data_IF_140163348914
#
_entry.id   IF_140163348914
#
_cell.length_a   1.000
_cell.length_b   1.000
_cell.length_c   1.000
_cell.angle_alpha   90.00
_cell.angle_beta   90.00
_cell.angle_gamma   90.00
#
_symmetry.space_group_name_H-M   'P 1'
#
loop_
_entity.id
_entity.type
_entity.pdbx_description
1 polymer ?
#
# COMPACT_ATOMS: atom_id res chain seq x y z
N UNK A 1 -20.70 -5.25 -73.74
CA UNK A 1 -22.29 -5.09 -73.28
C UNK A 1 -22.42 -4.75 -72.53
N UNK A 2 -22.46 -3.94 -71.70
CA UNK A 2 -23.04 -2.86 -70.48
C UNK A 2 -21.91 -3.13 -69.35
N UNK A 3 -21.29 -2.17 -69.64
CA UNK A 3 -20.53 -0.84 -68.20
C UNK A 3 -21.55 -0.52 -66.97
N UNK A 4 -21.46 -1.07 -65.79
CA UNK A 4 -22.30 -0.52 -65.42
C UNK A 4 -21.38 0.14 -64.06
N UNK A 5 -22.16 2.11 -64.28
CA UNK A 5 -21.25 2.74 -63.95
C UNK A 5 -21.25 2.88 -62.22
N UNK A 6 -20.14 3.44 -61.41
CA UNK A 6 -19.96 4.02 -60.44
C UNK A 6 -21.58 4.83 -60.07
N UNK A 7 -21.84 4.79 -58.75
CA UNK A 7 -22.73 5.96 -58.31
C UNK A 7 -21.76 6.90 -57.91
N UNK A 8 -21.61 7.93 -58.10
CA UNK A 8 -21.24 8.84 -57.62
C UNK A 8 -22.74 9.23 -56.78
N UNK A 9 -22.29 9.49 -55.47
CA UNK A 9 -23.06 10.23 -54.30
C UNK A 9 -22.83 11.55 -54.45
N UNK A 10 -24.12 12.70 -55.10
CA UNK A 10 -23.61 13.16 -55.37
C UNK A 10 -23.76 14.55 -53.70
N UNK A 11 -23.01 15.53 -53.20
CA UNK A 11 -22.54 15.89 -52.43
C UNK A 11 -24.03 16.49 -51.97
N UNK A 12 -25.12 16.04 -51.32
CA UNK A 12 -26.28 16.97 -50.55
C UNK A 12 -26.26 17.75 -49.60
N UNK A 13 -25.11 18.81 -50.71
CA UNK A 13 -25.05 19.82 -49.82
C UNK A 13 -25.20 21.47 -50.71
N UNK A 14 -25.64 21.40 -51.50
CA UNK A 14 -26.64 22.10 -52.73
C UNK A 14 -27.71 21.66 -52.17
N UNK A 15 -29.12 21.94 -51.76
CA UNK A 15 -30.07 22.24 -51.53
C UNK A 15 -30.20 23.65 -51.48
N UNK A 16 -30.18 24.54 -52.49
CA UNK A 16 -30.95 26.01 -52.78
C UNK A 16 -32.24 25.81 -51.75
N UNK A 17 -32.54 25.72 -51.01
CA UNK A 17 -33.81 26.47 -50.00
C UNK A 17 -33.99 27.93 -50.55
N UNK A 18 -35.15 27.88 -51.15
CA UNK A 18 -35.53 29.43 -51.83
C UNK A 18 -35.89 29.89 -50.45
N UNK A 19 -35.40 30.52 -50.14
CA UNK A 19 -35.55 31.51 -49.05
C UNK A 19 -37.02 32.07 -49.09
N UNK A 20 -38.09 31.62 -48.72
CA UNK A 20 -39.90 31.92 -48.41
C UNK A 20 -38.88 33.06 -46.86
N UNK A 21 -39.27 34.55 -47.76
CA UNK A 21 -39.03 35.28 -46.87
C UNK A 21 -40.58 35.56 -46.26
N UNK A 22 -40.88 34.90 -45.00
CA UNK A 22 -42.05 34.95 -44.06
C UNK A 22 -41.42 36.31 -43.71
N UNK A 23 -42.24 37.30 -43.32
CA UNK A 23 -41.89 38.60 -42.40
C UNK A 23 -41.76 38.39 -41.09
N UNK A 24 -40.57 39.15 -40.56
CA UNK A 24 -40.33 38.48 -39.13
C UNK A 24 -41.38 38.99 -38.65
N UNK A 25 -41.81 37.67 -37.49
CA UNK A 25 -42.67 37.91 -36.70
C UNK A 25 -42.39 38.78 -35.71
N UNK A 26 -43.42 40.24 -35.67
CA UNK A 26 -43.80 41.00 -35.37
C UNK A 26 -41.92 42.41 -35.50
N UNK A 27 -42.29 43.00 -35.25
CA UNK A 27 -41.06 44.25 -35.57
C UNK A 27 -40.37 44.29 -33.85
N UNK A 28 -39.59 43.79 -33.87
CA UNK A 28 -38.60 43.77 -32.79
C UNK A 28 -38.14 45.31 -32.41
N UNK A 29 -38.22 46.25 -31.37
CA UNK A 29 -38.29 47.27 -30.36
C UNK A 29 -36.41 47.51 -30.97
N UNK A 30 -35.86 48.70 -31.33
CA UNK A 30 -34.98 49.02 -31.60
C UNK A 30 -34.13 48.94 -30.01
N UNK A 31 -34.72 49.03 -28.94
CA UNK A 31 -33.97 48.77 -27.57
C UNK A 31 -33.99 47.57 -27.69
N UNK A 32 -34.87 46.21 -27.65
CA UNK A 32 -34.37 45.24 -27.73
C UNK A 32 -33.58 44.51 -28.62
N UNK A 33 -33.64 45.14 -29.78
CA UNK A 33 -31.93 45.18 -30.78
C UNK A 33 -31.09 45.27 -29.56
N UNK A 34 -30.66 46.55 -29.26
CA UNK A 34 -29.54 46.78 -28.58
C UNK A 34 -29.17 45.95 -27.22
N UNK A 35 -30.49 45.62 -26.72
CA UNK A 35 -30.20 44.13 -25.71
C UNK A 35 -29.79 42.85 -25.84
N UNK A 36 -30.38 42.93 -26.71
CA UNK A 36 -29.89 41.12 -27.43
C UNK A 36 -28.25 41.31 -27.64
N UNK A 37 -27.93 42.23 -28.68
CA UNK A 37 -26.50 42.67 -28.99
C UNK A 37 -25.57 42.52 -27.74
N UNK A 38 -25.75 43.01 -26.70
CA UNK A 38 -25.62 43.09 -25.51
C UNK A 38 -25.06 41.90 -25.27
N UNK A 39 -25.90 41.22 -24.95
CA UNK A 39 -26.14 39.51 -24.66
C UNK A 39 -25.77 38.45 -25.26
N UNK A 40 -25.45 38.96 -26.39
CA UNK A 40 -24.98 38.37 -27.12
C UNK A 40 -23.26 38.39 -27.05
N UNK A 41 -22.81 39.54 -27.42
CA UNK A 41 -21.39 39.59 -26.67
C UNK A 41 -20.82 39.38 -25.68
N UNK A 42 -21.44 38.55 -24.68
CA UNK A 42 -21.34 38.10 -23.33
C UNK A 42 -21.56 36.89 -23.42
N UNK A 43 -21.92 36.21 -24.63
CA UNK A 43 -22.19 34.99 -24.24
C UNK A 43 -21.50 33.54 -23.78
N UNK A 44 -21.34 33.17 -23.39
CA UNK A 44 -20.37 31.71 -22.52
C UNK A 44 -20.19 31.00 -24.38
N UNK A 45 -18.71 30.72 -23.99
CA UNK A 45 -18.31 29.21 -24.98
C UNK A 45 -19.32 27.92 -25.02
N UNK A 46 -19.26 27.38 -25.91
CA UNK A 46 -19.65 26.52 -25.80
C UNK A 46 -19.32 24.81 -24.40
N UNK A 47 -17.73 25.44 -24.95
CA UNK A 47 -16.94 24.59 -23.78
C UNK A 47 -17.25 24.81 -22.30
N UNK A 48 -17.43 26.49 -21.61
CA UNK A 48 -17.54 26.74 -20.31
C UNK A 48 -18.80 26.25 -19.85
N UNK A 49 -19.69 26.29 -20.82
CA UNK A 49 -21.50 25.51 -20.54
C UNK A 49 -20.83 24.28 -20.33
N UNK A 50 -20.33 22.88 -20.80
CA UNK A 50 -20.22 21.55 -20.77
C UNK A 50 -19.28 21.55 -19.91
N UNK A 51 -18.19 22.54 -19.02
CA UNK A 51 -17.54 22.13 -18.07
C UNK A 51 -18.97 22.87 -16.67
N UNK A 52 -19.50 23.91 -17.29
CA UNK A 52 -20.33 24.39 -16.08
C UNK A 52 -21.61 23.21 -16.14
N UNK A 53 -21.71 22.06 -16.62
CA UNK A 53 -22.65 20.65 -16.85
C UNK A 53 -24.04 21.32 -17.45
N UNK A 54 -24.29 22.78 -17.78
CA UNK A 54 -24.99 22.87 -18.77
C UNK A 54 -25.49 22.51 -19.67
N UNK A 55 -24.59 21.84 -20.60
CA UNK A 55 -24.54 21.24 -21.45
C UNK A 55 -24.04 20.05 -21.72
N UNK A 56 -24.46 19.19 -21.91
CA UNK A 56 -23.51 17.57 -22.06
C UNK A 56 -22.86 17.52 -23.08
N UNK A 57 -21.59 16.77 -23.21
CA UNK A 57 -20.69 16.94 -23.89
C UNK A 57 -21.49 15.39 -24.83
N UNK A 58 -20.73 16.66 -26.31
CA UNK A 58 -20.93 15.55 -27.31
C UNK A 58 -21.97 15.86 -28.48
N UNK A 59 -21.64 15.68 -30.09
CA UNK A 59 -22.44 16.18 -31.12
C UNK A 59 -23.60 15.02 -31.21
N UNK A 60 -24.48 14.98 -29.86
CA UNK A 60 -25.63 13.61 -30.07
C UNK A 60 -26.84 14.59 -30.24
N UNK A 61 -27.92 14.49 -31.04
CA UNK A 61 -29.27 14.78 -30.91
C UNK A 61 -29.50 14.80 -29.33
N UNK A 62 -30.16 15.66 -29.29
CA UNK A 62 -31.01 16.31 -27.76
C UNK A 62 -32.04 15.33 -27.68
N UNK A 63 -32.67 14.52 -28.18
CA UNK A 63 -33.64 13.44 -27.88
C UNK A 63 -33.13 12.51 -27.69
N UNK A 64 -31.45 12.13 -27.86
CA UNK A 64 -31.04 10.94 -27.38
C UNK A 64 -30.18 10.92 -26.12
N UNK A 65 -29.90 12.20 -25.89
CA UNK A 65 -29.00 12.22 -24.68
C UNK A 65 -29.08 11.50 -23.11
N UNK A 66 -30.67 11.54 -23.63
CA UNK A 66 -31.32 11.21 -22.10
C UNK A 66 -31.21 9.30 -21.97
N UNK A 67 -31.23 8.99 -23.22
CA UNK A 67 -31.21 7.60 -23.12
C UNK A 67 -29.30 7.15 -22.98
N UNK A 68 -28.61 7.63 -23.40
CA UNK A 68 -27.33 7.78 -23.17
C UNK A 68 -26.64 7.80 -21.67
N UNK A 69 -27.49 9.01 -21.03
CA UNK A 69 -27.23 9.15 -19.32
C UNK A 69 -27.77 8.25 -18.89
N UNK A 70 -28.97 7.27 -19.37
CA UNK A 70 -29.50 6.52 -18.54
C UNK A 70 -28.88 5.17 -18.63
N UNK A 71 -27.96 4.96 -19.71
CA UNK A 71 -27.20 3.72 -20.12
C UNK A 71 -26.19 4.00 -19.41
N UNK A 72 -25.55 5.08 -19.50
CA UNK A 72 -24.02 5.10 -18.63
C UNK A 72 -24.45 5.10 -17.15
N UNK A 73 -25.33 5.75 -16.58
CA UNK A 73 -25.90 5.25 -15.19
C UNK A 73 -25.87 3.70 -14.95
N UNK A 74 -26.75 3.12 -15.96
CA UNK A 74 -26.76 2.04 -15.43
C UNK A 74 -25.56 0.94 -15.61
N UNK A 75 -24.72 1.64 -16.34
CA UNK A 75 -23.20 0.63 -16.49
C UNK A 75 -22.17 1.10 -15.42
N UNK A 76 -22.62 2.48 -14.79
CA UNK A 76 -21.46 2.64 -13.95
C UNK A 76 -22.53 2.01 -12.48
N UNK A 77 -23.64 1.37 -12.17
CA UNK A 77 -24.73 1.25 -11.35
C UNK A 77 -24.07 -0.84 -11.41
N UNK A 78 -23.88 -0.81 -12.84
CA UNK A 78 -23.25 -2.43 -12.51
C UNK A 78 -21.77 -2.79 -12.00
N UNK A 79 -21.23 -1.57 -12.36
CA UNK A 79 -19.74 -1.75 -11.82
C UNK A 79 -19.45 -1.08 -10.43
N UNK A 80 -20.41 -0.40 -10.10
CA UNK A 80 -20.41 -0.68 -8.44
C UNK A 80 -20.51 -1.66 -7.74
N UNK A 81 -21.58 -2.26 -8.08
CA UNK A 81 -22.14 -3.41 -7.77
C UNK A 81 -21.69 -4.68 -7.64
N UNK A 82 -20.75 -5.26 -8.97
CA UNK A 82 -19.20 -5.92 -9.23
C UNK A 82 -18.36 -5.55 -8.21
N UNK A 83 -18.32 -4.45 -7.60
CA UNK A 83 -17.06 -3.41 -6.55
C UNK A 83 -17.50 -3.91 -5.59
N UNK A 84 -18.60 -3.86 -4.95
CA UNK A 84 -19.39 -3.31 -3.74
C UNK A 84 -19.19 -5.23 -3.11
N UNK A 85 -19.52 -6.57 -4.63
CA UNK A 85 -19.63 -7.51 -3.72
C UNK A 85 -18.12 -8.09 -3.92
N UNK A 86 -17.03 -7.69 -4.20
CA UNK A 86 -15.67 -7.74 -3.96
C UNK A 86 -15.13 -6.98 -2.97
N UNK A 87 -15.81 -6.42 -1.92
CA UNK A 87 -15.19 -5.42 -1.05
C UNK A 87 -14.63 -5.82 -0.11
N UNK A 88 -13.43 -6.23 0.34
CA UNK A 88 -12.88 -6.48 1.36
C UNK A 88 -13.48 -6.31 2.68
N UNK A 89 -13.22 -7.09 4.06
CA UNK A 89 -13.94 -6.90 5.18
C UNK A 89 -13.32 -6.28 5.54
N UNK A 90 -13.30 -5.42 6.32
CA UNK A 90 -12.49 -4.21 7.66
C UNK A 90 -11.18 -5.19 8.34
N UNK A 91 -11.66 -6.30 8.58
CA UNK A 91 -10.56 -6.69 9.60
C UNK A 91 -9.37 -7.67 8.81
N UNK A 92 -9.61 -7.61 7.39
CA UNK A 92 -8.70 -7.72 6.43
C UNK A 92 -7.89 -6.31 5.40
N UNK A 93 -8.34 -5.65 5.61
CA UNK A 93 -7.88 -3.90 5.40
C UNK A 93 -7.09 -4.05 6.83
N UNK A 94 -7.49 -4.29 7.60
CA UNK A 94 -6.57 -3.27 9.27
C UNK A 94 -5.20 -4.71 9.55
N UNK A 95 -5.32 -6.08 8.73
CA UNK A 95 -4.33 -6.89 8.54
C UNK A 95 -3.55 -6.25 7.54
N UNK A 96 -4.14 -6.03 6.73
CA UNK A 96 -3.09 -5.66 5.52
C UNK A 96 -2.08 -4.18 5.74
N UNK A 97 -2.76 -4.03 7.04
CA UNK A 97 -2.01 -2.53 7.64
C UNK A 97 -2.71 -0.89 6.02
N UNK A 98 -3.67 -1.31 5.91
CA UNK A 98 -4.75 -0.17 4.85
C UNK A 98 -5.15 0.35 5.78
N UNK A 99 -6.19 -0.18 6.51
CA UNK A 99 -6.86 0.66 7.41
C UNK A 99 -6.22 0.55 9.34
N UNK A 100 -6.40 1.27 9.98
CA UNK A 100 -5.74 1.54 11.01
C UNK A 100 -6.72 1.35 11.82
N UNK A 101 -6.60 0.42 13.87
CA UNK A 101 -7.33 0.02 14.29
C UNK A 101 -8.44 0.91 14.40
N UNK A 102 -9.73 0.95 14.12
CA UNK A 102 -10.84 1.25 15.08
C UNK A 102 -11.36 1.43 16.29
N UNK A 103 -10.34 1.37 17.03
CA UNK A 103 -10.54 2.01 18.39
C UNK A 103 -10.56 3.10 18.80
N UNK A 104 -10.59 4.22 17.89
CA UNK A 104 -9.79 5.99 18.02
C UNK A 104 -10.50 6.15 16.87
N UNK A 105 -11.57 7.59 17.22
CA UNK A 105 -11.90 8.24 16.11
C UNK A 105 -11.06 8.56 15.05
N UNK A 106 -11.62 8.59 13.44
CA UNK A 106 -10.90 8.75 12.62
C UNK A 106 -9.65 10.57 12.59
N UNK A 107 -9.98 11.37 13.51
CA UNK A 107 -9.07 12.41 13.36
C UNK A 107 -8.28 12.73 14.39
N UNK A 108 -8.31 11.65 15.15
CA UNK A 108 -7.01 11.51 16.02
C UNK A 108 -6.27 10.54 16.18
N UNK A 109 -6.48 9.44 15.06
CA UNK A 109 -5.47 8.90 14.71
C UNK A 109 -3.97 9.18 14.10
N UNK A 110 -3.32 10.21 13.68
CA UNK A 110 -2.26 10.78 13.89
C UNK A 110 -2.14 11.12 14.58
N UNK A 111 -2.23 11.56 15.54
CA UNK A 111 -1.92 12.51 17.24
C UNK A 111 -1.77 10.80 17.77
N UNK A 112 -2.66 10.07 17.33
CA UNK A 112 -1.99 8.83 18.24
C UNK A 112 -0.90 8.19 18.16
N UNK A 113 -0.94 8.24 16.44
CA UNK A 113 0.52 7.49 15.85
C UNK A 113 1.77 8.14 16.28
N UNK A 114 1.66 9.82 16.20
CA UNK A 114 2.55 10.46 16.92
C UNK A 114 3.12 10.17 17.69
N UNK A 115 2.11 10.24 19.02
CA UNK A 115 2.25 10.14 20.58
C UNK A 115 2.72 8.72 20.54
N UNK A 116 2.75 7.35 19.79
CA UNK A 116 2.96 6.14 20.22
C UNK A 116 4.39 5.90 19.34
N UNK A 117 4.93 6.72 18.05
CA UNK A 117 6.35 6.60 17.68
C UNK A 117 6.98 7.17 18.85
N UNK A 118 6.38 8.79 19.25
CA UNK A 118 7.54 9.24 20.54
C UNK A 118 7.47 8.36 21.47
N UNK A 119 6.72 7.93 22.13
CA UNK A 119 6.59 6.31 23.03
C UNK A 119 8.18 5.63 23.16
N UNK A 120 7.63 5.16 21.51
CA UNK A 120 8.96 3.95 20.92
C UNK A 120 10.19 4.36 20.95
N UNK A 121 9.93 5.81 20.71
CA UNK A 121 11.27 6.30 20.05
C UNK A 121 12.29 6.70 22.01
N UNK A 122 11.44 7.24 22.91
CA UNK A 122 11.96 7.41 23.74
C UNK A 122 12.33 6.02 24.67
N UNK A 123 11.39 4.91 24.57
CA UNK A 123 11.91 3.77 25.00
C UNK A 123 13.06 3.08 24.73
N UNK A 124 13.18 3.53 22.87
CA UNK A 124 14.31 3.00 22.56
C UNK A 124 15.81 3.33 23.30
N UNK A 125 15.59 5.03 23.13
CA UNK A 125 16.25 5.66 23.92
C UNK A 125 17.40 5.26 24.89
N UNK A 126 16.08 5.29 25.92
CA UNK A 126 16.65 4.62 27.23
C UNK A 126 16.94 2.83 27.72
N UNK A 127 16.70 2.24 26.42
CA UNK A 127 17.81 0.96 25.97
C UNK A 127 18.78 0.94 25.45
N UNK A 128 18.64 1.90 24.42
CA UNK A 128 19.85 1.66 24.08
C UNK A 128 21.61 2.95 25.27
N UNK A 129 20.88 3.59 25.93
CA UNK A 129 21.81 4.42 26.74
C UNK A 129 22.13 3.01 27.57
N UNK A 130 21.28 2.42 28.07
CA UNK A 130 21.77 1.36 29.04
C UNK A 130 22.21 0.03 28.41
N UNK A 131 22.58 -0.01 27.01
CA UNK A 131 23.15 -1.13 26.21
C UNK A 131 24.67 -1.69 26.90
N UNK A 132 24.17 -3.11 27.27
CA UNK A 132 25.70 -3.96 28.12
C UNK A 132 26.49 -3.59 26.84
N UNK A 133 28.09 -3.35 27.54
CA UNK A 133 29.26 -3.93 26.39
C UNK A 133 29.05 -5.09 25.85
N UNK A 134 29.85 -5.96 24.98
CA UNK A 134 30.37 -6.66 24.75
C UNK A 134 30.86 -7.54 25.40
N UNK A 135 31.71 -7.20 26.25
CA UNK A 135 32.62 -7.77 27.58
C UNK A 135 31.56 -8.10 28.32
N UNK A 136 30.80 -7.35 28.81
CA UNK A 136 29.95 -7.61 29.84
C UNK A 136 28.54 -9.00 29.47
N UNK A 137 28.64 -9.00 28.07
CA UNK A 137 27.56 -10.38 27.74
C UNK A 137 28.85 -11.78 27.57
N UNK A 138 29.70 -11.41 27.35
CA UNK A 138 30.76 -12.46 27.60
C UNK A 138 30.73 -13.00 28.80
N UNK A 139 31.20 -12.24 29.62
CA UNK A 139 31.17 -12.62 31.04
C UNK A 139 30.05 -13.03 31.55
N UNK A 140 28.65 -12.80 30.88
CA UNK A 140 27.64 -13.39 31.49
C UNK A 140 27.12 -14.42 30.93
N UNK A 141 28.18 -14.69 30.07
CA UNK A 141 27.91 -16.20 29.07
C UNK A 141 26.59 -15.81 28.13
N UNK A 142 26.12 -15.13 27.77
CA UNK A 142 25.24 -14.77 26.41
C UNK A 142 25.82 -14.55 25.33
N UNK A 143 26.71 -13.88 25.22
CA UNK A 143 27.98 -14.01 23.90
C UNK A 143 29.02 -14.70 24.30
N UNK A 144 29.26 -16.02 22.95
CA UNK A 144 30.79 -16.72 23.10
C UNK A 144 32.19 -15.29 22.43
N UNK A 145 33.25 -15.95 22.84
CA UNK A 145 34.22 -14.97 22.65
C UNK A 145 34.02 -14.86 21.20
N UNK A 146 34.42 -13.55 21.15
CA UNK A 146 34.16 -13.22 19.25
C UNK A 146 36.00 -13.20 18.22
N UNK A 147 36.51 -14.38 18.97
CA UNK A 147 37.97 -14.80 18.11
C UNK A 147 37.96 -15.28 16.94
N UNK A 148 36.50 -15.74 16.42
CA UNK A 148 35.96 -15.94 15.45
C UNK A 148 34.77 -15.70 15.03
N UNK A 149 34.64 -15.81 13.19
CA UNK A 149 33.42 -14.97 12.53
C UNK A 149 32.02 -15.36 13.51
N UNK A 150 30.88 -14.92 13.44
CA UNK A 150 29.23 -15.64 13.93
C UNK A 150 29.32 -16.96 13.35
N UNK A 151 29.61 -16.65 11.91
CA UNK A 151 28.98 -17.99 11.12
C UNK A 151 30.07 -19.44 11.57
N UNK A 152 31.22 -19.33 11.97
CA UNK A 152 32.05 -20.06 12.62
C UNK A 152 32.25 -20.36 13.80
N UNK A 153 31.38 -19.56 15.05
CA UNK A 153 31.14 -20.22 16.32
C UNK A 153 30.62 -21.37 16.91
N UNK A 154 29.87 -21.86 16.09
CA UNK A 154 29.33 -23.05 16.33
C UNK A 154 30.11 -24.21 16.28
N UNK A 155 30.77 -23.94 14.90
CA UNK A 155 31.56 -25.37 14.58
C UNK A 155 32.78 -25.52 15.36
N UNK A 156 33.87 -24.16 15.81
CA UNK A 156 34.49 -23.83 17.06
C UNK A 156 33.86 -24.97 18.41
N UNK A 157 32.78 -24.15 18.66
CA UNK A 157 32.46 -24.72 20.09
C UNK A 157 32.27 -26.55 19.82
N UNK A 158 31.67 -27.23 18.45
CA UNK A 158 31.88 -28.62 18.86
C UNK A 158 32.91 -28.95 18.90
N UNK A 159 34.18 -28.58 17.66
CA UNK A 159 35.23 -28.84 17.79
C UNK A 159 35.55 -28.89 19.43
N UNK A 160 36.01 -27.50 19.89
CA UNK A 160 36.30 -27.65 21.36
C UNK A 160 35.78 -28.70 22.25
N UNK A 161 34.13 -28.55 22.34
CA UNK A 161 33.67 -30.04 23.14
C UNK A 161 34.35 -31.22 22.36
N UNK A 162 34.50 -31.63 21.81
CA UNK A 162 35.01 -32.92 20.88
C UNK A 162 36.27 -32.75 21.50
N UNK A 163 36.68 -32.13 21.07
CA UNK A 163 38.36 -32.39 21.54
C UNK A 163 38.63 -32.34 23.65
N UNK A 164 37.41 -31.48 24.22
CA UNK A 164 37.82 -31.46 25.77
C UNK A 164 37.17 -32.89 25.77
N UNK A 165 36.00 -33.41 25.32
CA UNK A 165 35.56 -34.72 25.79
C UNK A 165 36.67 -35.74 25.25
N UNK A 166 37.08 -36.22 24.20
CA UNK A 166 38.41 -36.78 24.59
C UNK A 166 38.92 -36.75 25.23
N UNK A 167 40.03 -35.21 25.85
CA UNK A 167 40.59 -35.39 26.64
C UNK A 167 40.60 -35.98 27.98
N UNK A 168 39.33 -35.54 28.39
CA UNK A 168 38.58 -35.93 29.59
C UNK A 168 38.58 -37.59 29.70
N UNK A 169 38.24 -38.15 28.65
CA UNK A 169 38.16 -39.62 28.80
C UNK A 169 39.63 -40.50 28.79
N UNK A 170 40.62 -39.70 28.23
CA UNK A 170 41.51 -40.34 28.02
C UNK A 170 42.52 -40.11 30.18
N UNK A 171 42.12 -38.60 30.66
CA UNK A 171 42.26 -38.35 31.89
C UNK A 171 41.53 -39.39 32.96
N UNK A 172 40.34 -39.80 32.55
CA UNK A 172 39.51 -40.36 33.28
C UNK A 172 39.83 -42.26 33.06
N UNK A 173 40.40 -42.87 31.92
CA UNK A 173 41.41 -44.11 31.93
C UNK A 173 42.30 -43.74 32.77
N UNK A 174 43.36 -42.90 33.36
CA UNK A 174 44.40 -42.72 33.75
C UNK A 174 44.21 -42.25 35.19
N UNK A 175 42.93 -42.66 35.61
CA UNK A 175 42.35 -42.49 37.15
C UNK A 175 42.87 -43.40 38.01
N UNK A 176 43.82 -42.57 39.18
CA UNK A 176 44.32 -43.59 40.23
C UNK A 176 43.58 -44.60 40.86
N UNK A 177 43.95 -45.07 41.15
CA UNK A 177 42.82 -46.43 41.90
C UNK A 177 42.58 -45.66 43.04
N UNK A 178 41.59 -46.53 44.22
CA UNK A 178 41.35 -46.00 45.36
C UNK A 178 42.54 -46.10 46.58
N UNK A 179 43.31 -47.55 46.44
CA UNK A 179 44.18 -47.80 46.89
C UNK A 179 45.51 -46.60 46.74
N UNK A 180 45.82 -46.48 45.92
CA UNK A 180 46.84 -45.45 45.17
C UNK A 180 46.31 -44.50 45.88
N UNK A 181 45.63 -43.51 45.88
CA UNK A 181 45.02 -42.47 46.78
C UNK A 181 45.39 -42.31 48.27
N UNK A 182 45.44 -44.01 48.88
CA UNK A 182 45.29 -43.89 50.20
C UNK A 182 46.54 -43.66 50.63
N UNK A 183 47.54 -44.76 49.46
CA UNK A 183 48.92 -44.71 49.49
C UNK A 183 49.53 -43.47 49.98
N UNK A 184 48.93 -42.82 48.69
CA UNK A 184 49.47 -40.79 48.22
C UNK A 184 48.87 -40.08 49.56
N UNK A 185 48.64 -40.97 50.65
CA UNK A 185 47.99 -39.77 51.71
C UNK A 185 46.28 -38.88 51.59
N UNK A 186 46.50 -38.79 50.30
CA UNK A 186 44.64 -38.16 50.03
C UNK A 186 43.55 -38.64 50.40
N UNK A 187 43.19 -40.15 50.83
CA UNK A 187 42.00 -40.72 51.01
C UNK A 187 42.31 -41.41 52.79
N UNK A 188 41.73 -41.15 53.64
CA UNK A 188 42.15 -41.22 54.92
C UNK A 188 42.05 -43.24 55.02
N UNK A 189 43.29 -43.68 55.90
CA UNK A 189 43.51 -45.63 55.58
C UNK A 189 41.98 -45.76 56.83
N UNK A 190 41.26 -46.37 56.04
CA UNK A 190 39.85 -46.74 57.29
C UNK A 190 40.60 -48.09 57.38
N UNK A 191 40.81 -48.20 59.39
CA UNK A 191 41.06 -49.58 59.20
C UNK A 191 39.94 -50.41 59.57
N UNK A 192 39.10 -51.11 58.61
CA UNK A 192 38.09 -52.17 59.16
C UNK A 192 38.51 -52.96 59.99
N UNK A 193 37.89 -52.76 61.35
CA UNK A 193 37.58 -53.96 62.45
C UNK A 193 37.00 -55.04 62.63
#
# INVERSE_FOLDING_TARGET
MAALNNLDIPAANAAGGTADQHPPKSPISDEDRARLERSLGHRPDRHELEEKNILKPGNLAPSLQSARDELQKSQLADKLEGRLERRPEIDDLVSRGILKDQSVAPSLQAKRDELQKHQLTDKLEGRLERRPEKDDLVNRGILKDQSVAPALQGKKEELERARLGNQLQKDLESRPDVDALKRKGILPHQEEQ
#
